data_IF_306664828550
#
_entry.id   IF_306664828550
#
_cell.length_a   1.000
_cell.length_b   1.000
_cell.length_c   1.000
_cell.angle_alpha   90.00
_cell.angle_beta   90.00
_cell.angle_gamma   90.00
#
_symmetry.space_group_name_H-M   'P 1'
#
loop_
_entity.id
_entity.type
_entity.pdbx_description
1 polymer ?
#
# COMPACT_ATOMS: atom_id res chain seq x y z
N UNK A 1 -42.63 51.90 73.41
CA UNK A 1 -42.02 50.66 74.57
C UNK A 1 -42.21 49.80 73.48
N UNK A 2 -41.55 48.86 72.70
CA UNK A 2 -41.49 48.13 71.50
C UNK A 2 -40.76 47.03 72.02
N UNK A 3 -41.75 45.90 71.91
CA UNK A 3 -41.67 44.67 71.93
C UNK A 3 -41.41 43.74 70.04
N UNK A 4 -40.15 43.12 70.18
CA UNK A 4 -39.50 42.73 69.29
C UNK A 4 -40.23 41.12 69.18
N UNK A 5 -40.64 40.84 68.37
CA UNK A 5 -41.37 39.43 67.72
C UNK A 5 -39.87 38.43 67.23
N UNK A 6 -39.18 38.10 67.36
CA UNK A 6 -38.49 37.09 66.45
C UNK A 6 -39.28 35.92 65.49
N UNK A 7 -39.38 35.86 64.26
CA UNK A 7 -39.81 34.75 63.43
C UNK A 7 -38.67 33.64 63.41
N UNK A 8 -38.54 32.59 64.26
CA UNK A 8 -38.04 31.21 63.23
C UNK A 8 -38.65 31.04 61.86
N UNK A 9 -37.68 30.84 60.69
CA UNK A 9 -37.95 30.50 59.55
C UNK A 9 -37.66 29.18 59.58
N UNK A 10 -38.11 27.67 59.75
CA UNK A 10 -37.50 26.83 59.52
C UNK A 10 -37.66 26.33 58.15
N UNK A 11 -36.36 25.94 57.46
CA UNK A 11 -36.30 25.49 56.23
C UNK A 11 -36.13 23.96 55.97
N UNK A 12 -37.10 23.77 55.27
CA UNK A 12 -37.02 22.45 54.61
C UNK A 12 -36.24 21.99 53.77
N UNK A 13 -34.97 21.42 53.60
CA UNK A 13 -33.70 20.82 53.00
C UNK A 13 -35.14 19.92 51.92
N UNK A 14 -35.19 19.47 51.14
CA UNK A 14 -35.81 18.44 49.86
C UNK A 14 -34.73 18.17 49.35
N UNK A 15 -33.83 16.73 49.61
CA UNK A 15 -32.84 16.39 49.30
C UNK A 15 -33.39 15.63 47.53
N UNK A 16 -33.21 16.14 46.51
CA UNK A 16 -34.11 15.52 45.28
C UNK A 16 -32.72 14.06 45.13
N UNK A 17 -32.95 13.09 45.36
CA UNK A 17 -31.96 12.12 44.63
C UNK A 17 -32.42 11.94 43.51
N UNK A 18 -31.46 12.27 42.77
CA UNK A 18 -31.29 12.00 41.06
C UNK A 18 -31.13 10.47 40.82
N UNK A 19 -32.13 10.14 40.71
CA UNK A 19 -31.52 8.34 40.21
C UNK A 19 -31.10 8.47 38.44
N UNK A 20 -29.58 8.23 38.92
CA UNK A 20 -29.05 8.00 37.33
C UNK A 20 -28.86 6.54 37.00
N UNK A 21 -29.50 6.54 35.79
CA UNK A 21 -29.50 5.22 35.29
C UNK A 21 -28.07 4.58 35.19
N UNK A 22 -27.91 3.37 36.02
CA UNK A 22 -26.78 2.55 35.38
C UNK A 22 -26.55 2.38 34.25
N UNK A 23 -25.99 3.15 33.23
CA UNK A 23 -25.46 2.05 31.53
C UNK A 23 -25.07 0.74 31.73
N UNK A 24 -25.43 -0.06 30.94
CA UNK A 24 -24.95 -1.07 31.11
C UNK A 24 -23.85 -0.95 30.53
N UNK A 25 -22.20 -1.77 31.10
CA UNK A 25 -21.54 -1.40 30.63
C UNK A 25 -21.29 -2.31 29.11
N UNK A 26 -20.87 -1.70 27.61
CA UNK A 26 -21.11 -2.13 26.69
C UNK A 26 -19.57 -2.99 26.72
N UNK A 27 -20.30 -4.75 27.18
CA UNK A 27 -19.43 -5.91 26.95
C UNK A 27 -18.19 -5.68 25.81
N UNK A 28 -16.92 -5.42 25.89
CA UNK A 28 -15.81 -5.47 25.34
C UNK A 28 -16.13 -6.89 24.48
N UNK A 29 -16.51 -6.37 23.24
CA UNK A 29 -16.78 -7.96 22.29
C UNK A 29 -15.00 -8.09 22.31
N UNK A 30 -15.25 -9.76 22.61
CA UNK A 30 -13.89 -10.16 22.41
C UNK A 30 -13.27 -10.39 20.92
N UNK A 31 -12.53 -9.68 20.01
CA UNK A 31 -12.11 -9.61 18.63
C UNK A 31 -11.65 -11.30 18.52
N UNK A 32 -12.23 -12.01 17.97
CA UNK A 32 -11.51 -13.15 17.76
C UNK A 32 -10.38 -13.01 16.94
N UNK A 33 -9.25 -13.35 17.42
CA UNK A 33 -7.69 -13.21 16.82
C UNK A 33 -8.07 -14.21 15.47
N UNK A 34 -7.59 -13.42 14.32
CA UNK A 34 -8.04 -13.83 12.98
C UNK A 34 -6.42 -14.53 12.99
N UNK A 35 -6.36 -15.93 12.81
CA UNK A 35 -5.51 -16.89 12.83
C UNK A 35 -4.65 -17.17 11.27
N UNK A 36 -3.71 -16.70 10.95
CA UNK A 36 -3.03 -16.45 10.00
C UNK A 36 -1.45 -17.94 9.82
N UNK A 37 -1.61 -17.88 8.31
CA UNK A 37 -0.85 -18.75 7.80
C UNK A 37 0.35 -18.49 6.88
N UNK A 38 1.38 -18.59 6.67
CA UNK A 38 2.72 -18.46 5.53
C UNK A 38 3.10 -19.37 4.80
N UNK A 39 2.79 -19.41 3.92
CA UNK A 39 3.56 -20.48 3.03
C UNK A 39 4.58 -19.54 1.84
N UNK A 40 5.51 -19.80 2.17
CA UNK A 40 6.94 -19.42 1.55
C UNK A 40 7.65 -20.08 0.25
N UNK A 41 8.42 -19.14 -1.00
CA UNK A 41 9.29 -19.53 -1.38
C UNK A 41 8.14 -20.47 -2.49
N UNK A 42 7.21 -20.17 -3.10
CA UNK A 42 6.54 -20.67 -4.22
C UNK A 42 6.67 -19.71 -5.37
N UNK A 43 6.88 -20.61 -6.30
CA UNK A 43 7.50 -20.17 -7.96
C UNK A 43 6.36 -19.16 -8.25
N UNK A 44 6.46 -18.08 -9.05
CA UNK A 44 5.40 -17.42 -10.00
C UNK A 44 5.47 -17.47 -11.27
N UNK A 45 7.02 -17.52 -11.90
CA UNK A 45 7.25 -18.04 -13.10
C UNK A 45 7.82 -19.28 -13.34
N UNK A 46 7.51 -20.04 -14.37
CA UNK A 46 8.67 -21.39 -15.12
C UNK A 46 9.86 -20.61 -15.25
N UNK A 47 10.57 -21.56 -15.13
CA UNK A 47 12.02 -21.23 -15.50
C UNK A 47 12.26 -21.69 -16.58
N UNK A 48 13.07 -21.08 -18.01
CA UNK A 48 13.37 -21.72 -19.13
C UNK A 48 15.07 -22.18 -18.59
N UNK A 49 15.33 -23.39 -18.74
CA UNK A 49 17.01 -23.13 -18.15
C UNK A 49 18.12 -22.53 -19.06
N UNK A 50 17.57 -21.06 -19.64
CA UNK A 50 18.57 -20.12 -20.22
C UNK A 50 18.40 -18.70 -19.08
N UNK A 51 17.08 -19.05 -18.48
CA UNK A 51 17.32 -17.81 -17.67
C UNK A 51 17.38 -17.48 -16.28
N UNK A 52 18.82 -16.85 -15.96
CA UNK A 52 19.33 -16.78 -15.03
C UNK A 52 18.60 -16.02 -13.80
N UNK A 53 18.40 -16.39 -12.63
CA UNK A 53 17.71 -15.85 -11.76
C UNK A 53 16.53 -16.10 -11.66
N UNK A 54 15.98 -16.24 -11.98
CA UNK A 54 13.96 -16.87 -12.39
C UNK A 54 13.94 -17.01 -10.70
N UNK A 55 14.59 -18.64 -10.92
CA UNK A 55 14.66 -19.88 -10.02
C UNK A 55 14.77 -18.94 -8.41
N UNK A 56 15.14 -18.05 -8.56
CA UNK A 56 16.05 -17.35 -7.08
C UNK A 56 15.10 -16.40 -6.72
N UNK A 57 14.64 -15.52 -7.20
CA UNK A 57 14.58 -14.00 -7.82
C UNK A 57 12.44 -14.13 -8.23
N UNK A 58 12.40 -14.48 -8.71
CA UNK A 58 10.53 -14.86 -9.16
C UNK A 58 10.09 -15.67 -8.46
N UNK A 59 10.43 -15.42 -6.99
CA UNK A 59 9.25 -16.19 -5.74
C UNK A 59 8.49 -15.50 -5.00
N UNK A 60 7.55 -15.98 -4.08
CA UNK A 60 6.49 -15.55 -3.93
C UNK A 60 6.44 -15.85 -2.42
N UNK A 61 6.51 -15.29 -1.11
CA UNK A 61 5.91 -15.57 -0.05
C UNK A 61 4.62 -15.15 0.30
N UNK A 62 3.66 -16.45 0.44
CA UNK A 62 2.40 -15.93 0.67
C UNK A 62 2.02 -15.53 2.21
N UNK A 63 1.51 -14.92 2.80
CA UNK A 63 0.94 -14.39 4.44
C UNK A 63 -0.67 -14.25 4.12
N UNK A 64 -1.25 -15.29 4.91
CA UNK A 64 -2.69 -14.84 4.55
C UNK A 64 -3.71 -15.38 5.63
N UNK A 65 -5.10 -14.89 5.83
CA UNK A 65 -5.38 -15.10 7.02
C UNK A 65 -6.64 -16.58 6.95
N UNK A 66 -6.94 -17.34 7.90
CA UNK A 66 -8.06 -18.75 7.42
C UNK A 66 -9.12 -18.48 7.08
N UNK A 67 -9.63 -17.07 7.24
CA UNK A 67 -11.13 -16.83 6.60
C UNK A 67 -10.96 -16.67 5.17
N UNK A 68 -12.17 -16.53 4.78
CA UNK A 68 -12.46 -16.24 2.92
C UNK A 68 -12.87 -14.73 2.93
N UNK A 69 -12.48 -15.03 1.43
CA UNK A 69 -12.96 -13.75 0.78
C UNK A 69 -11.76 -12.28 1.31
N UNK A 70 -10.85 -12.48 2.08
CA UNK A 70 -9.79 -11.23 2.20
C UNK A 70 -9.32 -10.75 1.31
N UNK A 71 -9.24 -9.20 1.21
CA UNK A 71 -8.44 -8.62 0.30
C UNK A 71 -6.91 -8.91 0.91
N UNK A 72 -6.09 -8.95 -1.20
CA UNK A 72 -5.10 -9.43 -0.55
C UNK A 72 -3.70 -8.21 -0.96
N UNK A 73 -2.51 -7.81 -0.64
CA UNK A 73 -1.47 -6.96 -0.82
C UNK A 73 -0.45 -7.65 -1.51
N UNK A 74 -0.40 -7.34 -2.85
CA UNK A 74 0.55 -7.86 -3.80
C UNK A 74 1.67 -6.80 -3.31
N UNK A 75 3.00 -7.21 -2.55
CA UNK A 75 3.81 -6.58 -1.96
C UNK A 75 5.36 -6.46 -2.75
N UNK A 76 6.02 -5.27 -3.23
CA UNK A 76 7.50 -5.29 -3.72
C UNK A 76 8.32 -4.61 -3.09
N UNK A 77 9.52 -5.22 -2.29
CA UNK A 77 10.32 -4.66 -1.82
C UNK A 77 11.43 -3.56 -2.66
N UNK A 78 11.59 -2.26 -1.64
CA UNK A 78 12.76 -1.50 -2.18
C UNK A 78 14.51 -1.84 -2.58
N UNK A 79 15.46 -1.17 -2.64
CA UNK A 79 16.67 -1.55 -2.89
C UNK A 79 17.18 -0.72 -4.07
N UNK A 80 16.21 -0.25 -4.53
CA UNK A 80 16.95 1.00 -5.93
C UNK A 80 16.88 -0.08 -7.61
N UNK A 81 15.67 -1.09 -7.16
CA UNK A 81 16.55 -2.11 -8.84
C UNK A 81 17.97 -3.28 -8.82
N UNK A 82 18.41 -2.70 -7.75
CA UNK A 82 19.65 -3.13 -7.95
C UNK A 82 19.71 -4.13 -6.45
N UNK A 83 19.05 -4.41 -5.35
CA UNK A 83 19.32 -4.61 -4.30
C UNK A 83 18.09 -4.75 -3.19
N UNK A 84 17.67 -5.71 -2.27
CA UNK A 84 16.79 -5.99 -2.03
C UNK A 84 16.62 -7.36 -1.76
N UNK A 85 15.48 -8.11 -1.20
CA UNK A 85 14.67 -9.32 -1.04
C UNK A 85 13.15 -9.04 -0.62
N UNK A 86 12.66 -10.22 -1.32
CA UNK A 86 11.19 -10.39 -0.89
C UNK A 86 11.10 -10.26 0.86
N UNK A 87 9.87 -10.19 1.42
CA UNK A 87 9.86 -10.64 2.98
C UNK A 87 8.59 -9.55 3.08
N UNK A 88 7.71 -9.95 3.85
CA UNK A 88 5.99 -9.70 4.31
C UNK A 88 6.55 -8.62 5.46
N UNK A 89 6.00 -7.39 4.95
CA UNK A 89 6.42 -6.52 6.26
C UNK A 89 5.51 -6.63 7.60
N UNK A 90 6.30 -6.64 8.58
CA UNK A 90 5.43 -6.81 10.03
C UNK A 90 4.01 -5.88 10.39
N UNK A 91 4.24 -4.37 9.38
CA UNK A 91 3.42 -3.72 10.18
C UNK A 91 2.03 -4.42 9.10
N UNK A 92 2.33 -5.11 7.97
CA UNK A 92 1.39 -6.24 7.48
C UNK A 92 0.43 -7.21 7.78
N UNK A 93 1.60 -7.70 8.45
CA UNK A 93 1.41 -9.35 9.48
C UNK A 93 0.02 -9.22 10.80
N UNK A 94 -0.93 -10.02 10.43
CA UNK A 94 -2.31 -10.33 11.22
C UNK A 94 -3.05 -9.39 11.29
N UNK A 95 -3.06 -8.69 9.89
CA UNK A 95 -4.31 -7.32 9.71
C UNK A 95 -5.81 -7.70 9.25
N UNK A 96 -5.78 -9.41 8.73
CA UNK A 96 -6.48 -9.93 8.48
C UNK A 96 -7.00 -9.56 7.19
N UNK A 97 -6.04 -9.38 5.95
CA UNK A 97 -5.59 -9.38 4.30
C UNK A 97 -4.24 -10.22 4.44
N UNK A 98 -4.41 -10.56 3.30
CA UNK A 98 -2.91 -11.51 2.86
C UNK A 98 -2.24 -10.17 2.53
N UNK A 99 -0.73 -10.83 2.53
CA UNK A 99 0.53 -10.56 1.59
C UNK A 99 0.91 -10.99 0.90
N UNK A 100 0.82 -10.67 -0.59
CA UNK A 100 2.22 -11.70 -1.21
C UNK A 100 3.18 -10.87 -1.25
N UNK A 101 4.47 -11.01 -0.67
CA UNK A 101 5.34 -10.58 -0.93
C UNK A 101 6.26 -11.06 -1.86
N UNK A 102 6.85 -10.72 -3.06
CA UNK A 102 7.43 -10.87 -4.30
C UNK A 102 8.32 -10.21 -4.59
N UNK A 103 9.71 -11.31 -4.72
CA UNK A 103 11.20 -11.13 -5.53
C UNK A 103 10.97 -11.06 -6.88
N UNK A 104 11.80 -10.01 -7.42
CA UNK A 104 12.03 -9.70 -8.81
C UNK A 104 13.22 -9.85 -9.26
N UNK A 105 13.96 -9.78 -10.19
CA UNK A 105 15.37 -9.79 -10.89
C UNK A 105 15.68 -8.45 -10.82
N UNK A 106 16.71 -8.59 -10.38
CA UNK A 106 17.61 -6.82 -10.47
C UNK A 106 18.81 -6.74 -11.13
N UNK A 107 19.00 -5.55 -11.43
CA UNK A 107 20.50 -5.20 -12.10
C UNK A 107 21.67 -5.43 -11.16
N UNK A 108 22.56 -5.93 -12.08
CA UNK A 108 22.86 -5.68 -13.41
C UNK A 108 22.62 -7.61 -13.61
N UNK A 109 22.03 -8.56 -12.79
CA UNK A 109 21.96 -9.20 -13.70
C UNK A 109 21.11 -9.39 -14.96
N UNK A 110 20.39 -8.69 -14.40
CA UNK A 110 19.09 -7.71 -15.54
C UNK A 110 19.00 -6.28 -15.97
N UNK A 111 18.65 -6.01 -16.79
CA UNK A 111 18.27 -4.65 -17.31
C UNK A 111 16.34 -4.55 -17.33
N UNK A 112 16.33 -2.85 -17.32
CA UNK A 112 15.25 -2.69 -18.33
C UNK A 112 14.71 -3.29 -19.25
N UNK A 113 13.52 -3.82 -19.29
CA UNK A 113 12.16 -3.40 -18.44
C UNK A 113 11.66 -4.85 -18.13
N UNK A 114 12.86 -5.89 -17.70
CA UNK A 114 13.07 -7.27 -17.36
C UNK A 114 12.62 -7.23 -15.67
N UNK A 115 12.59 -6.37 -14.78
CA UNK A 115 12.12 -6.47 -13.70
C UNK A 115 10.82 -6.07 -13.23
N UNK A 116 10.13 -5.16 -14.27
CA UNK A 116 8.77 -4.81 -14.22
C UNK A 116 8.06 -6.06 -14.58
N UNK A 117 8.68 -6.38 -15.86
CA UNK A 117 7.81 -7.94 -16.11
C UNK A 117 7.86 -9.34 -15.42
N UNK A 118 8.31 -9.09 -14.51
CA UNK A 118 8.69 -10.18 -13.33
C UNK A 118 7.46 -9.90 -12.38
N UNK A 119 7.34 -8.36 -11.81
CA UNK A 119 6.45 -7.78 -10.77
C UNK A 119 4.98 -7.65 -11.69
N UNK A 120 5.09 -7.63 -13.10
CA UNK A 120 3.63 -8.22 -13.48
C UNK A 120 3.38 -9.22 -13.41
N UNK A 121 4.07 -10.20 -14.11
CA UNK A 121 4.16 -11.51 -13.56
C UNK A 121 3.73 -12.26 -12.20
N UNK A 122 4.44 -11.48 -11.19
CA UNK A 122 4.28 -11.96 -9.50
C UNK A 122 2.28 -11.44 -9.55
N UNK A 123 1.88 -10.39 -9.60
CA UNK A 123 0.48 -9.69 -9.46
C UNK A 123 -0.07 -10.96 -10.04
N UNK A 124 0.01 -10.97 -11.83
CA UNK A 124 -0.93 -11.96 -12.26
C UNK A 124 -1.28 -13.01 -11.87
N UNK A 125 0.10 -13.74 -11.36
CA UNK A 125 0.44 -15.18 -10.82
C UNK A 125 -0.81 -14.93 -9.31
N UNK A 126 -0.59 -13.82 -8.73
CA UNK A 126 -1.31 -13.62 -7.54
C UNK A 126 -3.07 -13.62 -7.50
N UNK A 127 -3.69 -13.00 -8.71
CA UNK A 127 -4.97 -12.58 -9.33
C UNK A 127 -5.01 -14.32 -9.83
N UNK A 128 -4.36 -15.21 -10.11
CA UNK A 128 -5.31 -16.38 -11.00
C UNK A 128 -4.90 -17.11 -9.64
N UNK A 129 -4.14 -17.32 -8.29
CA UNK A 129 -4.36 -18.37 -7.76
C UNK A 129 -4.73 -18.06 -5.99
N UNK A 130 -4.83 -16.76 -5.86
CA UNK A 130 -5.47 -15.96 -4.29
C UNK A 130 -6.39 -16.69 -3.91
N UNK A 131 -7.64 -17.30 -4.45
CA UNK A 131 -8.68 -17.86 -4.72
C UNK A 131 -8.54 -18.97 -3.97
N UNK A 132 -7.16 -19.98 -4.10
CA UNK A 132 -6.68 -21.35 -3.67
C UNK A 132 -6.42 -21.08 -2.29
N UNK A 133 -6.08 -20.01 -1.74
CA UNK A 133 -6.05 -19.46 -0.39
C UNK A 133 -7.20 -18.78 0.40
N UNK A 134 -8.11 -19.07 -0.32
CA UNK A 134 -9.11 -18.22 0.62
C UNK A 134 -9.62 -16.80 -0.50
N UNK A 135 -8.81 -16.30 -0.83
CA UNK A 135 -8.81 -14.27 -1.09
C UNK A 135 -9.68 -14.63 -2.44
N UNK A 136 -9.91 -13.10 -2.33
CA UNK A 136 -11.03 -12.50 -3.11
C UNK A 136 -10.21 -11.72 -4.86
N UNK A 137 -10.20 -12.55 -5.42
CA UNK A 137 -9.31 -11.72 -6.66
C UNK A 137 -9.87 -10.64 -7.51
N UNK A 138 -10.86 -10.39 -7.23
CA UNK A 138 -11.60 -8.67 -6.98
C UNK A 138 -10.56 -7.63 -6.12
N UNK A 139 -10.28 -8.34 -4.85
CA UNK A 139 -9.63 -7.79 -3.81
C UNK A 139 -7.78 -7.48 -3.92
N UNK A 140 -7.82 -7.35 -4.92
CA UNK A 140 -5.68 -7.17 -4.88
C UNK A 140 -6.02 -5.52 -4.90
N UNK A 141 -4.57 -5.13 -4.38
CA UNK A 141 -4.12 -4.23 -3.86
C UNK A 141 -2.57 -4.28 -4.26
N UNK A 142 -1.99 -3.48 -5.11
CA UNK A 142 -0.23 -3.18 -5.63
C UNK A 142 0.13 -2.55 -4.75
N UNK A 143 1.44 -2.81 -4.00
CA UNK A 143 1.71 -1.76 -3.06
C UNK A 143 3.27 -2.23 -3.03
N UNK A 144 4.11 -1.33 -2.51
CA UNK A 144 6.15 -1.41 -2.29
C UNK A 144 6.52 0.22 -1.87
N UNK A 145 7.57 -0.23 -1.38
CA UNK A 145 8.62 1.09 -1.24
C UNK A 145 9.42 1.25 -1.90
N UNK A 146 9.85 2.49 -2.14
CA UNK A 146 10.96 3.04 -3.24
C UNK A 146 10.83 2.14 -4.21
N UNK A 147 11.72 1.69 -5.13
CA UNK A 147 11.76 0.81 -6.12
C UNK A 147 10.35 -0.11 -6.14
N UNK A 148 9.97 -0.64 -5.12
CA UNK A 148 8.66 -1.43 -5.19
C UNK A 148 8.06 -0.11 -5.39
N UNK A 149 7.46 0.69 -4.53
CA UNK A 149 6.54 1.72 -5.08
C UNK A 149 6.46 2.00 -6.42
N UNK A 150 7.79 2.31 -7.40
CA UNK A 150 8.06 2.20 -8.76
C UNK A 150 7.13 1.09 -9.44
N UNK A 151 7.44 -0.06 -9.26
CA UNK A 151 6.89 -1.01 -9.93
C UNK A 151 5.71 -1.11 -9.76
N UNK A 152 5.26 -1.06 -8.83
CA UNK A 152 3.28 -1.03 -8.13
C UNK A 152 2.49 0.65 -9.04
N UNK A 153 3.29 1.29 -9.62
CA UNK A 153 3.05 2.07 -9.90
C UNK A 153 3.09 1.85 -11.57
N UNK A 154 4.10 1.41 -12.04
CA UNK A 154 4.50 0.77 -13.47
C UNK A 154 3.13 -0.11 -13.76
N UNK A 155 3.30 -0.76 -13.01
CA UNK A 155 1.99 -2.05 -13.00
C UNK A 155 0.94 -1.76 -13.42
N UNK A 156 0.32 -0.71 -12.63
CA UNK A 156 -1.29 0.00 -12.66
C UNK A 156 -1.67 0.56 -13.13
N UNK A 157 -0.42 1.71 -13.89
CA UNK A 157 -0.63 2.62 -14.76
C UNK A 157 -0.16 2.25 -16.07
N UNK A 158 0.48 1.61 -16.49
CA UNK A 158 0.77 1.19 -18.06
C UNK A 158 0.09 -0.16 -18.29
N UNK A 159 -0.76 -0.07 -19.08
CA UNK A 159 -1.67 -1.39 -19.19
C UNK A 159 -0.84 -2.37 -20.24
N UNK A 160 0.41 -1.97 -20.30
CA UNK A 160 1.34 -2.83 -21.62
C UNK A 160 1.55 -4.47 -20.63
N UNK A 161 2.22 -4.05 -19.41
CA UNK A 161 2.96 -4.86 -18.59
C UNK A 161 1.51 -5.91 -17.71
N UNK A 162 0.55 -5.86 -17.68
CA UNK A 162 -0.54 -7.16 -17.08
C UNK A 162 -1.35 -7.63 -18.62
N UNK A 163 -1.26 -6.56 -20.22
CA UNK A 163 -1.85 -7.44 -21.04
C UNK A 163 -1.23 -8.98 -21.84
N UNK A 164 0.44 -8.83 -21.57
CA UNK A 164 0.28 -10.48 -21.73
C UNK A 164 -0.59 -11.32 -20.82
N UNK A 165 0.02 -10.87 -19.90
CA UNK A 165 -1.28 -11.83 -18.52
C UNK A 165 -3.05 -12.17 -19.44
N UNK A 166 -3.43 -11.32 -19.93
CA UNK A 166 -4.70 -11.46 -20.01
C UNK A 166 -5.11 -10.54 -18.91
N UNK A 167 -5.03 -9.56 -18.44
CA UNK A 167 -5.13 -8.39 -17.24
C UNK A 167 -5.37 -7.30 -17.68
N UNK A 168 -6.66 -6.32 -17.30
CA UNK A 168 -6.73 -5.16 -17.13
C UNK A 168 -6.08 -4.45 -16.21
N UNK A 169 -5.36 -3.46 -15.68
CA UNK A 169 -4.68 -2.98 -15.01
C UNK A 169 -5.95 -2.42 -13.51
N UNK A 170 -7.14 -2.21 -14.93
CA UNK A 170 -8.19 -1.28 -14.15
C UNK A 170 -8.72 -2.32 -13.17
N UNK A 171 -8.55 -3.27 -13.21
CA UNK A 171 -9.62 -4.23 -12.40
C UNK A 171 -8.85 -4.62 -10.91
N UNK A 172 -7.97 -4.18 -10.93
CA UNK A 172 -7.04 -3.87 -9.52
C UNK A 172 -7.98 -3.05 -8.17
N UNK A 173 -7.91 -3.30 -7.50
CA UNK A 173 -8.37 -3.01 -6.65
C UNK A 173 -8.32 -1.27 -5.62
N UNK A 174 -6.51 -1.35 -5.81
CA UNK A 174 -6.27 0.20 -6.29
C UNK A 174 -4.49 -0.29 -5.53
N UNK A 175 -3.82 0.93 -6.02
CA UNK A 175 -2.60 0.91 -5.80
C UNK A 175 -2.13 2.34 -4.59
N UNK A 176 -1.27 1.64 -3.86
CA UNK A 176 -0.18 2.10 -3.06
C UNK A 176 1.10 1.90 -2.97
N UNK A 177 1.66 3.02 -3.67
CA UNK A 177 3.11 2.93 -4.19
C UNK A 177 3.87 3.75 -2.62
N UNK A 178 4.88 3.39 -2.03
CA UNK A 178 5.33 4.64 -1.17
C UNK A 178 6.32 4.78 -1.76
N UNK A 179 6.65 6.40 -1.84
CA UNK A 179 7.97 6.85 -1.80
C UNK A 179 8.54 6.49 -3.05
N UNK A 180 7.61 6.16 -4.43
CA UNK A 180 7.96 5.39 -5.51
C UNK A 180 8.88 6.47 -6.43
N UNK A 181 9.40 6.53 -7.07
CA UNK A 181 9.92 7.48 -8.49
C UNK A 181 8.66 7.47 -9.68
N UNK A 182 8.19 8.79 -9.46
CA UNK A 182 7.38 9.00 -10.34
C UNK A 182 8.09 9.78 -12.50
N UNK A 183 9.12 9.61 -12.23
CA UNK A 183 9.95 10.16 -13.20
C UNK A 183 10.73 8.52 -13.87
N UNK A 184 11.50 8.17 -14.60
CA UNK A 184 12.56 7.13 -15.25
C UNK A 184 12.94 6.94 -13.91
N UNK A 185 13.49 5.53 -13.76
CA UNK A 185 13.47 5.18 -12.12
C UNK A 185 15.56 5.70 -12.78
N UNK A 186 16.31 5.74 -11.39
CA UNK A 186 17.45 5.99 -11.54
C UNK A 186 18.49 4.97 -12.23
N UNK A 187 17.69 3.80 -11.56
CA UNK A 187 18.57 2.71 -12.46
C UNK A 187 18.50 2.70 -13.91
N UNK A 188 17.61 2.47 -14.30
CA UNK A 188 17.19 2.64 -15.56
C UNK A 188 18.08 3.68 -16.47
N UNK A 189 18.30 4.84 -16.32
CA UNK A 189 18.53 6.00 -16.47
C UNK A 189 20.10 5.96 -16.24
N UNK A 190 21.15 5.40 -15.41
CA UNK A 190 22.47 4.38 -15.00
C UNK A 190 22.31 3.50 -16.29
N UNK A 191 21.44 2.49 -16.85
CA UNK A 191 21.52 1.57 -17.68
C UNK A 191 22.01 1.77 -18.40
N UNK A 192 21.20 3.03 -19.03
CA UNK A 192 21.55 3.93 -20.10
C UNK A 192 22.41 5.15 -20.74
N UNK A 193 23.11 5.00 -19.66
CA UNK A 193 24.41 6.16 -19.25
C UNK A 193 24.19 7.58 -18.99
N UNK A 194 22.75 7.76 -18.64
CA UNK A 194 22.19 8.97 -18.43
C UNK A 194 22.50 9.48 -16.79
N UNK A 195 22.97 10.55 -16.50
CA UNK A 195 23.28 10.56 -14.69
C UNK A 195 22.03 10.85 -14.46
N UNK A 196 21.92 10.15 -13.11
CA UNK A 196 21.00 10.66 -12.44
C UNK A 196 20.22 11.99 -11.85
N UNK A 197 20.97 12.73 -12.28
CA UNK A 197 20.91 14.44 -12.05
C UNK A 197 19.88 14.75 -13.09
N UNK A 198 19.86 14.25 -14.40
CA UNK A 198 18.85 14.49 -15.32
C UNK A 198 17.48 14.03 -15.02
N UNK A 199 16.57 14.50 -15.30
CA UNK A 199 15.25 14.38 -15.07
C UNK A 199 14.92 13.66 -16.78
N UNK A 200 14.45 12.46 -16.77
CA UNK A 200 13.62 11.83 -18.17
C UNK A 200 12.26 11.57 -17.36
N UNK A 201 11.61 11.83 -18.29
CA UNK A 201 10.02 11.46 -18.20
C UNK A 201 9.84 10.71 -19.76
N UNK A 202 9.77 9.36 -19.48
CA UNK A 202 9.58 8.36 -20.88
C UNK A 202 8.34 7.49 -20.59
N UNK A 203 8.55 6.56 -21.66
CA UNK A 203 7.69 5.49 -21.80
C UNK A 203 7.67 4.25 -20.14
N UNK A 204 9.17 4.45 -19.56
CA UNK A 204 9.73 4.17 -18.36
C UNK A 204 9.55 5.07 -16.85
N UNK A 205 8.60 5.85 -17.41
CA UNK A 205 8.48 7.22 -16.41
C UNK A 205 6.51 6.96 -15.66
N UNK A 206 6.56 6.32 -14.52
CA UNK A 206 5.17 6.17 -13.62
C UNK A 206 3.93 7.19 -14.30
N UNK A 207 4.64 8.56 -14.32
CA UNK A 207 3.81 10.07 -14.49
C UNK A 207 3.40 9.87 -16.16
N UNK A 208 4.29 9.32 -17.01
CA UNK A 208 3.95 9.09 -18.12
C UNK A 208 2.64 8.55 -18.42
N UNK A 209 2.03 7.85 -17.72
CA UNK A 209 1.15 7.27 -17.65
C UNK A 209 0.04 7.28 -16.67
N UNK A 210 -0.34 8.28 -16.43
CA UNK A 210 -1.36 9.17 -15.84
C UNK A 210 -2.81 9.30 -16.96
N UNK A 211 -3.94 8.40 -16.36
CA UNK A 211 -5.12 8.23 -16.73
C UNK A 211 -5.80 8.57 -15.85
N UNK A 212 -7.47 9.19 -16.44
CA UNK A 212 -8.98 9.60 -15.01
C UNK A 212 -9.46 8.03 -14.90
N UNK A 213 -8.90 6.91 -15.59
CA UNK A 213 -9.36 5.86 -15.33
C UNK A 213 -8.43 4.81 -14.62
N UNK A 214 -7.49 5.09 -14.28
CA UNK A 214 -6.43 4.24 -13.58
C UNK A 214 -7.17 3.59 -11.95
N UNK A 215 -6.96 2.56 -11.20
CA UNK A 215 -7.16 2.15 -10.20
C UNK A 215 -7.32 3.48 -9.08
N UNK A 216 -8.23 3.12 -7.64
CA UNK A 216 -7.90 4.09 -6.85
C UNK A 216 -6.09 4.02 -6.32
N UNK A 217 -5.94 5.09 -6.00
CA UNK A 217 -4.29 5.31 -6.15
C UNK A 217 -4.08 6.20 -4.58
N UNK A 218 -3.19 5.64 -3.48
CA UNK A 218 -3.32 6.31 -2.34
C UNK A 218 -1.75 6.57 -2.13
N UNK A 219 -1.16 7.50 -2.63
CA UNK A 219 0.63 8.07 -2.99
C UNK A 219 1.32 8.49 -1.44
N UNK A 220 2.08 7.78 -0.85
CA UNK A 220 2.80 8.16 0.45
C UNK A 220 4.28 8.45 0.31
N UNK A 221 4.56 9.48 1.08
CA UNK A 221 5.78 10.01 1.19
C UNK A 221 6.15 10.65 2.36
N UNK A 222 7.58 10.57 2.30
CA UNK A 222 8.61 10.88 3.60
C UNK A 222 8.06 12.62 3.84
N UNK A 223 8.47 12.78 4.82
CA UNK A 223 8.80 14.45 5.01
C UNK A 223 9.53 15.02 3.77
N UNK A 224 9.03 15.90 3.56
CA UNK A 224 9.54 16.91 2.45
C UNK A 224 11.50 17.31 2.60
N UNK A 225 11.28 18.11 3.74
CA UNK A 225 13.03 18.10 3.78
C UNK A 225 13.55 16.87 4.57
N UNK A 226 12.98 16.04 4.71
CA UNK A 226 14.08 14.33 5.30
C UNK A 226 13.83 13.21 3.96
N UNK A 227 12.83 12.90 3.53
CA UNK A 227 13.01 12.81 2.44
C UNK A 227 14.49 12.75 0.71
N UNK A 228 14.71 11.58 0.36
CA UNK A 228 15.45 11.78 -0.89
C UNK A 228 15.64 13.30 -1.67
N UNK A 229 16.22 13.87 -2.02
CA UNK A 229 16.24 14.66 -2.54
C UNK A 229 15.19 15.04 -4.04
N UNK A 230 14.26 15.81 -4.38
CA UNK A 230 13.19 15.71 -5.06
C UNK A 230 11.90 14.48 -5.16
N UNK A 231 12.31 13.64 -4.40
CA UNK A 231 10.88 12.69 -3.90
C UNK A 231 9.98 13.06 -3.66
N UNK A 232 9.95 14.01 -2.85
CA UNK A 232 8.51 14.71 -2.58
C UNK A 232 7.84 15.64 -3.50
N UNK A 233 8.82 16.21 -4.02
CA UNK A 233 8.67 17.09 -5.22
C UNK A 233 7.52 15.95 -6.71
N UNK A 234 8.69 15.35 -6.79
CA UNK A 234 7.94 14.16 -7.85
C UNK A 234 6.86 13.87 -7.72
N UNK A 235 6.72 13.35 -6.44
CA UNK A 235 5.12 12.49 -5.86
C UNK A 235 4.04 13.73 -5.74
N UNK A 236 4.52 14.98 -5.28
CA UNK A 236 3.47 16.24 -5.11
C UNK A 236 2.86 16.61 -7.04
N UNK A 237 4.16 16.39 -7.98
CA UNK A 237 3.40 16.75 -8.80
C UNK A 237 2.51 15.49 -9.81
N UNK A 238 3.13 13.83 -9.30
CA UNK A 238 2.64 12.99 -10.09
C UNK A 238 0.89 13.05 -9.37
N UNK A 239 0.95 13.44 -8.08
CA UNK A 239 -0.66 13.59 -7.63
C UNK A 239 -1.33 14.50 -8.08
N UNK A 240 -0.65 16.22 -8.76
CA UNK A 240 -1.20 16.97 -9.58
C UNK A 240 -1.57 16.85 -10.66
N UNK A 241 -0.80 15.84 -11.48
CA UNK A 241 -1.02 15.17 -12.94
C UNK A 241 -2.09 14.02 -13.10
N UNK A 242 -2.83 13.27 -12.15
CA UNK A 242 -3.90 12.63 -11.82
C UNK A 242 -4.95 13.71 -11.57
N UNK A 243 -4.67 14.64 -10.81
CA UNK A 243 -6.26 16.10 -10.87
C UNK A 243 -6.00 16.51 -12.29
N UNK A 244 -4.90 16.75 -12.44
CA UNK A 244 -5.44 17.52 -14.02
C UNK A 244 -5.99 16.90 -15.45
N UNK A 245 -5.88 15.22 -15.21
CA UNK A 245 -6.37 14.37 -16.48
C UNK A 245 -7.67 13.80 -15.40
N UNK A 246 -8.36 14.23 -14.33
CA UNK A 246 -9.54 14.12 -13.81
C UNK A 246 -10.00 12.71 -13.01
N UNK A 247 -8.89 12.45 -12.87
CA UNK A 247 -9.01 11.25 -11.76
C UNK A 247 -9.66 11.42 -10.21
N UNK A 248 -10.57 10.68 -9.89
CA UNK A 248 -11.07 11.09 -8.69
C UNK A 248 -10.60 10.55 -7.61
N UNK A 249 -10.04 9.37 -7.52
CA UNK A 249 -9.64 8.38 -6.47
C UNK A 249 -8.20 8.32 -6.51
N UNK A 250 -8.03 10.02 -6.17
CA UNK A 250 -5.62 9.77 -5.90
C UNK A 250 -5.84 10.68 -4.63
N UNK A 251 -4.88 10.27 -3.83
CA UNK A 251 -4.81 10.76 -2.65
C UNK A 251 -3.24 10.93 -2.36
N UNK A 252 -2.90 12.00 -2.01
CA UNK A 252 -1.47 12.23 -1.20
C UNK A 252 -0.92 11.99 0.52
N UNK A 253 -0.60 11.50 0.61
CA UNK A 253 -0.20 11.78 2.17
C UNK A 253 1.38 11.70 2.50
N UNK A 254 1.82 12.81 3.17
CA UNK A 254 2.82 12.96 3.64
C UNK A 254 3.16 12.30 4.97
N UNK A 255 4.44 12.10 5.19
CA UNK A 255 4.65 11.83 6.76
C UNK A 255 5.69 12.53 7.21
N UNK A 256 5.28 13.04 8.19
CA UNK A 256 6.40 14.34 8.86
C UNK A 256 6.73 13.75 9.47
N UNK A 257 8.33 14.28 9.74
CA UNK A 257 9.45 13.58 10.14
C UNK A 257 10.35 11.95 10.31
N UNK A 258 9.36 11.80 9.24
CA UNK A 258 9.93 10.56 8.65
C UNK A 258 11.07 11.18 6.58
N UNK A 259 11.97 10.15 7.03
CA UNK A 259 12.98 10.24 6.05
C UNK A 259 13.00 8.89 5.31
N UNK A 260 13.47 8.89 3.95
CA UNK A 260 13.08 7.58 2.72
C UNK A 260 13.04 6.12 3.35
N UNK A 261 14.42 5.88 4.57
CA UNK A 261 14.26 5.00 4.86
C UNK A 261 13.46 4.15 5.93
N UNK A 262 13.00 5.18 6.85
CA UNK A 262 11.93 5.00 7.56
C UNK A 262 10.14 4.98 7.33
N UNK A 263 10.42 5.75 6.59
CA UNK A 263 9.13 6.05 5.86
C UNK A 263 7.94 4.90 5.96
N UNK A 264 8.78 3.93 5.40
CA UNK A 264 8.43 2.61 4.57
C UNK A 264 7.50 1.54 5.97
N UNK A 265 7.84 2.17 6.79
CA UNK A 265 7.16 1.10 8.16
C UNK A 265 6.40 1.92 8.68
N UNK A 266 6.21 3.02 8.66
CA UNK A 266 5.37 4.18 8.97
C UNK A 266 4.01 4.21 8.26
N UNK A 267 4.33 4.15 7.12
CA UNK A 267 3.29 4.05 6.11
C UNK A 267 2.15 3.03 6.25
N UNK A 268 2.96 1.75 6.74
CA UNK A 268 2.29 0.24 6.83
C UNK A 268 0.02 0.76 7.40
N UNK A 269 0.15 1.50 8.49
CA UNK A 269 -0.85 1.42 9.16
C UNK A 269 -1.91 2.08 7.80
N UNK A 270 -1.47 2.99 7.04
CA UNK A 270 -1.94 3.86 5.81
C UNK A 270 -2.22 3.13 5.04
N UNK A 271 -2.02 1.73 4.63
CA UNK A 271 -1.56 0.90 3.68
C UNK A 271 -2.90 -0.37 3.96
N UNK A 272 -2.70 -0.43 5.28
CA UNK A 272 -4.15 -1.24 5.95
C UNK A 272 -5.28 -0.91 6.11
N UNK A 273 -5.30 0.77 6.21
CA UNK A 273 -6.78 1.55 6.29
C UNK A 273 -7.54 1.73 4.65
N UNK A 274 -6.39 1.99 3.79
CA UNK A 274 -7.04 1.90 2.65
C UNK A 274 -6.92 0.90 1.98
N UNK A 275 -7.05 -0.03 1.90
CA UNK A 275 -7.61 -1.68 1.74
C UNK A 275 -8.77 -2.19 2.07
N UNK A 276 -8.60 -1.81 3.83
CA UNK A 276 -10.18 -2.13 4.36
C UNK A 276 -11.12 -1.12 3.56
N UNK A 277 -10.86 -0.50 3.56
CA UNK A 277 -12.17 0.78 2.99
C UNK A 277 -12.55 0.62 1.64
N UNK A 278 -10.92 -0.02 0.62
CA UNK A 278 -11.87 -0.07 -0.55
C UNK A 278 -12.56 -1.39 -0.92
N UNK A 279 -12.06 -2.28 -0.11
CA UNK A 279 -12.41 -3.89 0.52
C UNK A 279 -13.92 -3.65 0.61
N UNK A 280 -14.65 -3.18 1.44
CA UNK A 280 -15.60 -2.95 1.95
C UNK A 280 -16.69 -2.25 1.15
N UNK A 281 -16.57 -1.84 -0.30
CA UNK A 281 -17.52 -1.82 -0.98
C UNK A 281 -18.18 -0.73 -0.97
N UNK A 282 -17.68 0.10 0.01
CA UNK A 282 -18.05 2.11 -0.03
C UNK A 282 -17.27 2.53 -0.66
N UNK A 283 -17.79 3.75 -1.86
CA UNK A 283 -17.45 4.32 -2.73
C UNK A 283 -16.13 5.39 -1.77
#
# INVERSE_FOLDING_TARGET
MYINGSRVILACLLALYVWMPVRPALAAQETKKIVHTTIQNIAYRENPESDKGIDTRCRVDVHHPKSKGFATVVWFHGGGLTGGSRGIPDGLKDKGIAVVAAGYRLNPDVKSPTYIEDAAAAVAWTIKNIEKYGGDPTKIFVSGHSAGGYLSAMIGLDKRWLAPHGIDPDTLAGLIPLSPQAITHYTIRSERGIRDTKVIVDEMAPINHVRPDAPPILLVTGDREQELLGRYEENAYFWRMFKVVGHKNVQLKELQGFNHGNMGDAALPLVVEFVRKRSQGKP
#
